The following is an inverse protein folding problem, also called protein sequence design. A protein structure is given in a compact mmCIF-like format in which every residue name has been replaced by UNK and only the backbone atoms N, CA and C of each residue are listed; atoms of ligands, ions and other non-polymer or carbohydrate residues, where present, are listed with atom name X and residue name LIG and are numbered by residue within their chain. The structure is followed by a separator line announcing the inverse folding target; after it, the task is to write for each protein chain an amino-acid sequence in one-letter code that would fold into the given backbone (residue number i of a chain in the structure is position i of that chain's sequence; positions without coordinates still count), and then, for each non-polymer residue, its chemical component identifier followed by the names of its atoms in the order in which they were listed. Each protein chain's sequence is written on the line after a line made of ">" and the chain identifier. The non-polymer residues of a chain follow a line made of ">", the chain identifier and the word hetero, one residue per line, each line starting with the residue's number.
data_IF_128765041327
#
_entry.id   IF_128765041327
#
_cell.length_a   1.000
_cell.length_b   1.000
_cell.length_c   1.000
_cell.angle_alpha   90.00
_cell.angle_beta   90.00
_cell.angle_gamma   90.00
#
_symmetry.space_group_name_H-M   'P 1'
#
loop_
_entity.id
_entity.type
_entity.pdbx_description
1 polymer ?
#
# COMPACT_ATOMS: atom_id res chain seq x y z
N UNK A 1 18.40 -74.88 18.92
CA UNK A 1 16.94 -74.14 19.06
C UNK A 1 16.90 -73.45 17.96
N UNK A 2 15.70 -74.15 17.13
CA UNK A 2 15.31 -73.42 15.91
C UNK A 2 14.23 -72.08 15.93
N UNK A 3 14.79 -71.09 14.75
CA UNK A 3 13.82 -70.43 13.89
C UNK A 3 12.30 -70.27 14.64
N UNK A 4 11.43 -69.47 13.75
CA UNK A 4 11.88 -68.64 12.82
C UNK A 4 10.53 -66.66 13.45
N UNK A 5 10.78 -65.80 12.93
CA UNK A 5 9.71 -65.08 12.40
C UNK A 5 10.04 -63.52 11.64
N UNK A 6 9.59 -63.58 10.20
CA UNK A 6 9.85 -62.73 9.29
C UNK A 6 9.01 -61.48 9.40
N UNK A 7 9.13 -59.99 9.56
CA UNK A 7 7.74 -59.54 9.20
C UNK A 7 8.37 -58.23 8.26
N UNK A 8 8.30 -58.63 6.88
CA UNK A 8 8.23 -57.83 6.13
C UNK A 8 7.80 -56.61 5.95
N UNK A 9 7.63 -55.07 5.72
CA UNK A 9 7.23 -54.06 5.57
C UNK A 9 8.13 -53.00 4.58
N UNK A 10 7.91 -53.53 3.34
CA UNK A 10 8.31 -52.09 2.11
C UNK A 10 7.81 -50.62 2.65
N UNK A 11 8.57 -49.81 2.81
CA UNK A 11 8.09 -48.21 2.75
C UNK A 11 8.38 -47.91 1.44
N UNK A 12 7.72 -47.14 0.57
CA UNK A 12 8.02 -46.76 -0.81
C UNK A 12 9.24 -45.42 -0.79
N UNK A 13 9.62 -45.74 -1.33
CA UNK A 13 10.81 -44.19 -1.51
C UNK A 13 9.46 -43.60 -2.66
N UNK A 14 9.49 -42.39 -2.59
CA UNK A 14 9.30 -41.35 -3.18
C UNK A 14 8.57 -39.74 -2.06
N UNK A 15 9.39 -39.01 -2.82
CA UNK A 15 9.07 -37.34 -3.12
C UNK A 15 10.48 -36.55 -3.13
N UNK A 16 11.03 -36.61 -4.06
CA UNK A 16 10.80 -35.34 -5.28
C UNK A 16 11.07 -33.80 -4.59
N UNK A 17 11.91 -33.39 -4.59
CA UNK A 17 12.42 -31.97 -4.85
C UNK A 17 11.02 -31.15 -4.00
N UNK A 18 11.66 -30.37 -2.90
CA UNK A 18 11.75 -29.14 -2.26
C UNK A 18 12.66 -27.82 -2.58
N UNK A 19 12.46 -27.59 -3.59
CA UNK A 19 13.54 -26.67 -4.43
C UNK A 19 12.69 -26.21 -5.04
N UNK A 20 11.68 -25.42 -5.00
CA UNK A 20 10.44 -25.03 -5.92
C UNK A 20 9.45 -24.07 -5.58
N UNK A 21 9.86 -22.66 -5.00
CA UNK A 21 8.61 -21.81 -4.69
C UNK A 21 9.42 -20.42 -4.68
N UNK A 22 10.53 -20.35 -4.16
CA UNK A 22 11.60 -19.07 -4.25
C UNK A 22 12.00 -18.94 -5.92
N UNK A 23 11.84 -19.97 -6.51
CA UNK A 23 12.56 -19.58 -8.45
C UNK A 23 11.63 -19.75 -9.37
N UNK A 24 10.18 -19.81 -9.09
CA UNK A 24 9.43 -19.47 -10.63
C UNK A 24 9.02 -18.19 -10.42
N UNK A 25 8.86 -17.24 -9.32
CA UNK A 25 8.23 -15.88 -9.65
C UNK A 25 9.31 -15.44 -10.60
N UNK A 26 10.78 -15.37 -10.20
CA UNK A 26 11.91 -14.82 -11.20
C UNK A 26 11.64 -15.33 -12.59
N UNK A 27 10.59 -16.00 -13.45
CA UNK A 27 10.89 -16.34 -14.67
C UNK A 27 9.52 -15.52 -15.41
N UNK A 28 9.07 -14.32 -15.22
CA UNK A 28 8.47 -13.59 -15.80
C UNK A 28 8.72 -12.06 -15.95
N UNK A 29 10.15 -11.75 -16.13
CA UNK A 29 10.79 -10.58 -16.88
C UNK A 29 9.50 -8.92 -16.11
N UNK A 30 9.59 -8.78 -14.81
CA UNK A 30 9.29 -7.78 -14.25
C UNK A 30 10.31 -7.95 -12.80
N UNK A 31 11.99 -7.14 -12.90
CA UNK A 31 11.97 -6.89 -11.60
C UNK A 31 10.73 -6.61 -10.71
N UNK A 32 11.24 -7.05 -9.62
CA UNK A 32 11.13 -6.97 -8.17
C UNK A 32 11.15 -5.38 -8.43
N UNK A 33 10.41 -4.61 -7.62
CA UNK A 33 10.70 -3.14 -7.98
C UNK A 33 11.27 -2.99 -6.38
N UNK A 34 12.60 -2.03 -6.20
CA UNK A 34 13.31 -2.24 -5.05
C UNK A 34 12.29 -1.17 -4.03
N UNK A 35 11.30 -0.64 -4.11
CA UNK A 35 10.24 0.00 -3.13
C UNK A 35 11.34 1.05 -2.84
N UNK A 36 12.27 1.58 -3.48
CA UNK A 36 13.04 2.85 -3.01
C UNK A 36 12.48 4.10 -3.55
N UNK A 37 11.86 5.07 -2.18
CA UNK A 37 11.08 6.12 -2.78
C UNK A 37 11.97 6.86 -3.78
N UNK A 38 13.22 6.98 -3.96
CA UNK A 38 14.24 7.67 -5.33
C UNK A 38 13.21 7.45 -6.38
N UNK A 39 13.54 6.30 -6.65
CA UNK A 39 13.08 5.92 -8.19
C UNK A 39 11.20 5.68 -7.93
N UNK A 40 10.47 5.93 -7.32
CA UNK A 40 9.28 6.30 -7.25
C UNK A 40 9.28 7.40 -8.11
N UNK A 41 9.56 8.52 -6.83
CA UNK A 41 9.95 9.63 -7.47
C UNK A 41 10.33 10.09 -8.80
N UNK A 42 11.46 9.33 -8.72
CA UNK A 42 11.98 9.89 -10.68
C UNK A 42 11.16 9.28 -11.26
N UNK A 43 10.21 8.21 -11.34
CA UNK A 43 9.34 8.16 -12.46
C UNK A 43 8.11 9.02 -12.51
N UNK A 44 7.57 9.00 -10.94
CA UNK A 44 6.11 10.34 -10.89
C UNK A 44 6.62 11.08 -10.32
N UNK A 45 6.57 12.17 -11.74
CA UNK A 45 6.79 13.71 -10.94
C UNK A 45 5.58 14.56 -10.52
N UNK A 46 4.33 13.72 -10.76
CA UNK A 46 2.94 14.50 -10.11
C UNK A 46 2.34 13.28 -9.02
N UNK A 47 3.10 12.92 -8.62
CA UNK A 47 2.41 12.09 -7.22
C UNK A 47 2.02 12.89 -5.67
N UNK A 48 1.24 12.74 -5.79
CA UNK A 48 0.16 13.51 -4.78
C UNK A 48 -1.42 12.87 -3.86
N UNK A 49 -1.53 13.36 -2.98
CA UNK A 49 -2.81 12.68 -2.39
C UNK A 49 -3.96 13.96 -3.06
N UNK A 50 -5.02 13.51 -3.95
CA UNK A 50 -6.54 13.94 -4.19
C UNK A 50 -7.39 13.73 -3.10
N UNK A 51 -8.50 14.37 -3.01
CA UNK A 51 -9.57 13.95 -2.26
C UNK A 51 -9.06 14.38 -1.03
N UNK A 52 -8.13 14.84 -0.10
CA UNK A 52 -7.46 15.12 1.00
C UNK A 52 -8.53 15.82 2.16
N UNK A 53 -8.77 17.03 1.43
CA UNK A 53 -9.13 18.06 2.06
C UNK A 53 -10.46 18.12 2.37
N UNK A 54 -11.30 18.05 3.03
CA UNK A 54 -12.72 18.08 3.77
C UNK A 54 -13.39 19.11 3.27
N UNK A 55 -14.43 18.91 3.00
CA UNK A 55 -15.48 19.90 2.44
C UNK A 55 -16.61 20.55 3.60
N UNK A 56 -17.01 21.57 3.66
CA UNK A 56 -17.96 22.16 4.22
C UNK A 56 -19.28 21.50 4.39
N UNK A 57 -19.48 21.28 5.61
CA UNK A 57 -20.53 20.18 6.03
C UNK A 57 -20.50 18.42 5.86
N UNK A 58 -19.03 18.05 5.51
CA UNK A 58 -18.77 16.97 4.98
C UNK A 58 -19.00 16.16 6.74
N UNK A 59 -19.60 14.99 6.71
CA UNK A 59 -19.78 13.79 8.01
C UNK A 59 -18.55 12.99 8.10
N UNK A 60 -18.38 12.27 6.71
CA UNK A 60 -17.06 11.46 6.93
C UNK A 60 -15.98 11.79 5.90
N UNK A 61 -14.52 10.79 6.04
CA UNK A 61 -13.60 11.18 5.97
C UNK A 61 -13.61 10.92 4.25
N UNK A 62 -13.11 11.85 3.30
CA UNK A 62 -13.28 11.67 1.54
C UNK A 62 -12.08 10.73 1.81
N UNK A 63 -12.57 10.03 0.56
CA UNK A 63 -11.86 8.97 0.18
C UNK A 63 -10.37 9.32 -0.64
N UNK A 64 -9.18 9.16 -0.15
CA UNK A 64 -7.93 9.28 -0.38
C UNK A 64 -7.31 8.53 -1.49
N UNK A 65 -6.75 9.26 -2.33
CA UNK A 65 -6.36 8.47 -3.77
C UNK A 65 -5.19 9.28 -3.96
N UNK A 66 -3.93 8.62 -3.56
CA UNK A 66 -2.59 8.68 -4.16
C UNK A 66 -2.98 8.59 -5.91
N UNK A 67 -2.89 9.88 -6.08
CA UNK A 67 -2.66 9.96 -7.75
C UNK A 67 -1.27 10.23 -8.13
N UNK A 68 -1.23 9.95 -9.55
CA UNK A 68 0.05 9.46 -9.89
C UNK A 68 0.60 9.77 -11.52
N UNK A 69 1.15 11.02 -11.65
CA UNK A 69 1.34 10.76 -12.98
C UNK A 69 2.68 10.36 -13.19
N UNK A 70 2.90 8.95 -14.13
CA UNK A 70 4.52 8.41 -13.85
C UNK A 70 4.60 8.05 -15.68
N UNK A 71 5.86 8.22 -15.29
CA UNK A 71 6.58 7.58 -16.59
C UNK A 71 6.33 6.17 -16.99
N UNK A 72 5.85 6.28 -18.32
CA UNK A 72 5.38 4.56 -19.32
C UNK A 72 5.89 4.29 -20.00
N UNK A 73 7.39 3.66 -20.69
CA UNK A 73 7.85 3.44 -21.73
C UNK A 73 6.97 2.54 -22.76
N UNK A 74 5.90 1.81 -22.23
CA UNK A 74 4.80 0.69 -23.25
C UNK A 74 3.79 2.05 -23.33
N UNK A 75 3.69 2.85 -22.79
CA UNK A 75 2.64 3.81 -23.46
C UNK A 75 3.31 5.30 -25.01
N UNK A 76 2.83 4.69 -25.84
CA UNK A 76 3.64 5.73 -26.93
C UNK A 76 2.31 6.07 -27.91
N UNK A 77 1.00 6.22 -27.03
CA UNK A 77 0.13 6.93 -27.95
C UNK A 77 0.75 8.12 -27.71
N UNK A 78 0.42 8.88 -28.93
CA UNK A 78 0.10 10.48 -28.71
C UNK A 78 1.59 10.83 -28.38
N UNK A 79 3.12 10.64 -27.98
CA UNK A 79 4.11 11.04 -27.46
C UNK A 79 4.24 11.45 -26.41
N UNK A 80 3.57 11.20 -25.29
CA UNK A 80 3.20 10.99 -24.21
C UNK A 80 3.58 9.62 -23.37
N UNK A 81 4.85 9.65 -22.95
CA UNK A 81 5.34 8.74 -22.01
C UNK A 81 4.90 8.75 -20.81
N UNK A 82 3.77 8.97 -20.42
CA UNK A 82 3.37 9.36 -18.88
C UNK A 82 1.78 8.83 -18.59
N UNK A 83 1.62 8.16 -17.84
CA UNK A 83 0.52 7.04 -17.37
C UNK A 83 0.27 7.91 -16.47
N UNK A 84 -1.35 8.49 -16.10
CA UNK A 84 -2.01 9.15 -15.08
C UNK A 84 -2.82 8.31 -14.56
N UNK A 85 -2.37 7.91 -12.98
CA UNK A 85 -3.32 6.89 -12.45
C UNK A 85 -3.47 7.26 -10.71
N UNK A 86 -4.69 6.46 -10.43
CA UNK A 86 -4.45 6.64 -8.79
C UNK A 86 -4.76 5.69 -8.21
N UNK A 87 -4.30 5.37 -6.91
CA UNK A 87 -3.99 4.48 -6.30
C UNK A 87 -5.12 4.44 -4.61
N UNK A 88 -6.24 4.08 -4.01
CA UNK A 88 -6.66 4.00 -3.52
C UNK A 88 -5.97 3.85 -2.03
N UNK A 89 -6.19 4.41 -1.22
CA UNK A 89 -5.11 4.64 0.16
C UNK A 89 -5.83 3.60 0.76
N UNK A 90 -7.12 3.37 1.11
CA UNK A 90 -7.68 1.94 1.66
C UNK A 90 -7.45 0.92 1.31
N UNK A 91 -7.10 0.46 0.25
CA UNK A 91 -6.66 -0.36 -0.38
C UNK A 91 -5.54 -1.11 0.39
N UNK A 92 -4.85 -0.41 0.77
CA UNK A 92 -3.37 -0.41 1.14
C UNK A 92 -2.89 -0.31 2.59
N UNK A 93 -3.71 0.86 3.41
CA UNK A 93 -3.26 1.04 4.69
C UNK A 93 -4.76 0.52 5.62
N UNK A 94 -4.06 -0.27 6.55
CA UNK A 94 -5.14 -0.87 8.09
C UNK A 94 -4.88 0.24 9.02
N UNK A 95 -5.52 0.30 10.11
CA UNK A 95 -5.66 0.56 11.34
C UNK A 95 -5.29 -0.33 12.59
N UNK A 96 -4.31 0.22 13.27
CA UNK A 96 -4.40 -1.01 14.48
C UNK A 96 -4.65 0.25 15.48
N UNK A 97 -5.63 -0.14 15.91
CA UNK A 97 -7.13 0.67 17.08
C UNK A 97 -6.13 0.43 18.33
N UNK A 98 -4.94 -0.32 18.84
CA UNK A 98 -4.38 -1.02 19.96
C UNK A 98 -3.63 0.51 20.07
N UNK A 99 -2.83 0.77 19.14
CA UNK A 99 -1.65 2.04 18.70
C UNK A 99 -1.93 2.69 18.28
N UNK A 100 -3.22 3.06 17.72
CA UNK A 100 -3.74 4.19 16.97
C UNK A 100 -2.59 4.12 15.96
N UNK A 101 -2.40 3.83 15.10
CA UNK A 101 -1.14 3.88 13.71
C UNK A 101 -1.95 2.83 13.16
N UNK A 102 -1.44 3.54 11.82
CA UNK A 102 -1.37 2.77 10.26
C UNK A 102 -0.46 1.36 9.83
N UNK A 103 -1.29 0.54 9.76
CA UNK A 103 -0.45 -0.59 9.12
C UNK A 103 -0.45 -0.87 7.94
N UNK A 104 0.36 -1.75 7.09
CA UNK A 104 0.87 -1.98 5.58
C UNK A 104 -0.71 -3.56 5.83
N UNK A 105 -1.62 -3.37 5.44
CA UNK A 105 -2.94 -4.04 4.96
C UNK A 105 -3.84 -3.88 4.09
N UNK A 106 -3.49 -5.15 3.08
CA UNK A 106 -4.66 -5.25 1.84
C UNK A 106 -5.62 -5.29 2.00
N UNK A 107 -6.51 -4.29 1.78
CA UNK A 107 -8.11 -3.37 1.95
C UNK A 107 -8.38 -3.49 3.21
N UNK A 108 -7.66 -3.00 4.06
CA UNK A 108 -7.44 -2.83 5.68
C UNK A 108 -8.20 -1.12 5.86
N UNK A 109 -9.04 -0.69 5.09
CA UNK A 109 -9.80 0.63 4.80
C UNK A 109 -9.04 1.58 6.63
N UNK A 110 -7.71 1.48 6.72
CA UNK A 110 -7.12 2.18 7.46
C UNK A 110 -7.59 3.83 7.84
N UNK A 111 -8.53 4.45 6.57
CA UNK A 111 -8.34 5.77 6.67
C UNK A 111 -10.09 6.16 7.13
N UNK A 112 -10.80 4.99 6.94
CA UNK A 112 -12.33 4.65 7.05
C UNK A 112 -13.00 5.50 8.40
N UNK A 113 -13.72 6.38 8.69
CA UNK A 113 -14.95 6.47 9.54
C UNK A 113 -14.20 5.58 10.74
N UNK A 114 -14.88 4.59 10.37
CA UNK A 114 -14.65 3.39 11.34
C UNK A 114 -13.47 3.05 12.24
N UNK A 115 -12.41 3.27 11.41
CA UNK A 115 -10.91 2.56 11.40
C UNK A 115 -10.13 4.02 12.37
N UNK A 116 -8.70 4.83 11.27
CA UNK A 116 -8.45 5.92 11.51
C UNK A 116 -9.31 7.44 12.06
N UNK A 117 -10.37 7.36 11.08
CA UNK A 117 -11.19 8.55 10.52
C UNK A 117 -10.40 9.57 10.18
N UNK A 118 -9.52 9.37 9.25
CA UNK A 118 -8.77 10.66 8.81
C UNK A 118 -8.87 11.00 7.70
N UNK A 119 -8.51 12.49 7.95
CA UNK A 119 -8.74 13.60 6.85
C UNK A 119 -7.48 14.45 6.78
N UNK A 120 -7.47 15.27 5.64
CA UNK A 120 -6.53 16.21 5.31
C UNK A 120 -5.18 15.51 5.03
N UNK A 121 -5.01 14.46 4.64
CA UNK A 121 -3.79 13.55 4.33
C UNK A 121 -2.85 14.07 3.32
N UNK A 122 -1.39 14.12 3.20
CA UNK A 122 -0.80 14.76 2.21
C UNK A 122 0.07 14.00 2.47
N UNK A 123 1.05 13.39 0.79
CA UNK A 123 2.21 13.20 0.15
C UNK A 123 3.15 13.88 0.66
N UNK A 124 4.49 13.79 1.17
CA UNK A 124 5.85 14.61 1.18
C UNK A 124 6.87 13.60 0.67
N UNK A 125 7.05 14.53 -0.44
CA UNK A 125 8.20 13.81 -1.29
C UNK A 125 9.60 13.76 -0.83
N UNK A 126 9.62 13.82 0.35
CA UNK A 126 11.17 14.07 1.06
C UNK A 126 11.65 12.41 1.06
N UNK A 127 12.75 12.59 0.88
CA UNK A 127 14.01 11.65 0.13
C UNK A 127 14.18 10.21 1.97
N UNK A 128 13.73 10.33 2.73
CA UNK A 128 13.97 9.85 3.72
C UNK A 128 12.80 9.85 4.89
N UNK A 129 11.90 9.24 6.21
CA UNK A 129 11.35 9.35 6.66
C UNK A 129 9.59 8.73 6.40
N UNK A 130 9.13 9.05 7.36
CA UNK A 130 7.70 8.79 7.08
C UNK A 130 7.18 10.16 6.05
N UNK A 131 6.11 9.33 4.82
CA UNK A 131 5.91 10.37 3.76
C UNK A 131 3.94 10.91 3.30
N UNK A 132 3.54 9.96 4.43
CA UNK A 132 2.21 10.13 4.83
C UNK A 132 1.83 10.64 5.81
N UNK A 133 0.94 11.66 6.07
CA UNK A 133 0.61 12.39 7.05
C UNK A 133 -1.05 12.75 7.04
N UNK A 134 -1.28 12.35 7.74
CA UNK A 134 -3.03 12.72 7.97
C UNK A 134 -3.28 13.16 9.58
N UNK A 135 -4.45 14.09 9.56
CA UNK A 135 -4.91 14.08 11.02
C UNK A 135 -6.07 12.79 10.90
N UNK A 136 -6.27 12.11 12.08
CA UNK A 136 -6.97 11.38 12.61
C UNK A 136 -7.74 11.61 13.60
N UNK A 137 -8.96 10.96 13.78
CA UNK A 137 -10.03 11.52 14.87
C UNK A 137 -10.14 10.40 15.86
N UNK A 138 -9.77 9.17 15.48
CA UNK A 138 -9.97 8.15 16.09
C UNK A 138 -8.57 7.83 17.04
N UNK A 139 -8.32 8.31 17.75
CA UNK A 139 -6.73 8.46 18.55
C UNK A 139 -6.93 9.22 19.94
N UNK A 140 -5.90 8.84 20.83
CA UNK A 140 -6.28 9.80 22.25
C UNK A 140 -5.77 11.03 22.24
N UNK A 141 -6.85 11.23 23.09
CA UNK A 141 -6.45 13.11 23.37
C UNK A 141 -6.50 13.89 22.18
N UNK A 142 -7.56 13.89 21.05
CA UNK A 142 -7.53 14.96 19.40
C UNK A 142 -7.69 15.79 20.02
N UNK A 143 -7.24 17.10 19.15
CA UNK A 143 -6.91 18.42 19.56
C UNK A 143 -7.74 18.65 18.18
N UNK A 144 -8.26 20.09 18.32
CA UNK A 144 -8.95 21.12 17.33
C UNK A 144 -8.23 21.51 16.21
N UNK A 145 -8.34 21.12 15.23
CA UNK A 145 -7.91 21.67 14.01
C UNK A 145 -8.11 22.17 13.31
N UNK A 146 -7.52 23.97 13.43
CA UNK A 146 -8.51 25.04 12.65
C UNK A 146 -8.61 25.31 11.71
N UNK A 147 -7.63 24.77 10.74
CA UNK A 147 -7.02 24.86 9.66
C UNK A 147 -8.22 23.46 8.76
N UNK A 148 -8.72 22.43 9.35
CA UNK A 148 -9.85 21.87 8.92
C UNK A 148 -11.55 22.38 8.38
N UNK A 149 -11.66 22.26 7.53
CA UNK A 149 -13.53 22.29 7.34
C UNK A 149 -14.48 21.55 7.88
N UNK A 150 -13.66 20.32 8.10
CA UNK A 150 -14.60 19.54 8.70
C UNK A 150 -14.62 20.14 10.95
N UNK A 151 -14.85 20.66 11.64
CA UNK A 151 -14.90 20.63 12.66
C UNK A 151 -15.07 19.50 13.70
N UNK A 152 -14.19 18.69 13.64
CA UNK A 152 -13.68 17.72 14.05
C UNK A 152 -12.27 17.56 14.98
N UNK A 153 -12.29 17.35 15.86
CA UNK A 153 -11.23 17.15 16.78
C UNK A 153 -10.02 15.82 15.75
N UNK A 154 -8.96 16.07 16.27
CA UNK A 154 -7.82 14.84 15.06
C UNK A 154 -6.50 15.29 16.03
N UNK A 155 -5.11 14.39 15.45
CA UNK A 155 -4.01 14.45 15.69
C UNK A 155 -3.68 13.87 14.18
N UNK A 156 -2.26 14.52 14.53
CA UNK A 156 -1.33 13.76 13.41
C UNK A 156 -0.73 12.43 13.54
N UNK A 157 -1.30 11.47 12.22
CA UNK A 157 -0.70 10.34 12.09
C UNK A 157 0.46 10.49 10.98
N UNK A 158 1.22 9.65 11.02
CA UNK A 158 2.38 9.55 9.96
C UNK A 158 2.76 7.82 9.77
N UNK A 159 2.79 7.69 8.77
CA UNK A 159 2.80 6.69 7.90
C UNK A 159 4.23 6.78 6.74
N UNK A 160 4.63 5.24 6.72
CA UNK A 160 6.08 5.16 5.59
C UNK A 160 5.27 4.39 4.60
N UNK A 161 4.98 4.86 3.27
CA UNK A 161 4.75 4.09 2.23
C UNK A 161 5.70 3.57 1.93
N UNK A 162 7.14 3.28 1.56
CA UNK A 162 7.84 2.62 0.91
C UNK A 162 8.17 1.23 1.26
N UNK A 163 7.34 0.71 0.42
CA UNK A 163 7.98 -1.09 0.41
C UNK A 163 5.73 -1.44 0.21
N UNK A 164 5.58 -0.55 0.72
CA UNK A 164 3.90 -0.79 0.66
C UNK A 164 3.04 -0.50 -1.07
N UNK A 165 3.46 0.72 -1.24
CA UNK A 165 3.34 1.10 -2.99
C UNK A 165 4.41 0.97 -3.65
N UNK A 166 4.13 0.22 -4.98
CA UNK A 166 4.73 -0.30 -5.72
C UNK A 166 4.31 0.68 -7.42
N UNK A 167 5.53 0.68 -8.27
CA UNK A 167 4.79 0.69 -9.53
C UNK A 167 4.66 -0.46 -10.24
N UNK A 168 3.43 -0.51 -10.43
CA UNK A 168 3.00 -1.65 -11.20
C UNK A 168 3.39 -1.49 -12.99
N UNK A 169 3.10 -2.75 -13.84
CA UNK A 169 3.23 -2.41 -15.08
C UNK A 169 1.91 -1.68 -15.65
N UNK A 170 2.74 -0.45 -17.06
CA UNK A 170 2.32 0.69 -17.44
C UNK A 170 2.39 1.34 -16.57
N UNK A 171 3.37 2.02 -15.99
CA UNK A 171 3.19 3.18 -15.10
C UNK A 171 2.21 3.44 -14.35
N UNK A 172 1.46 2.32 -13.86
CA UNK A 172 0.53 2.56 -12.70
C UNK A 172 1.06 2.00 -11.17
N UNK A 173 0.44 2.42 -10.16
CA UNK A 173 0.72 2.80 -8.78
C UNK A 173 0.05 1.29 -8.60
N UNK A 174 0.64 0.26 -7.38
CA UNK A 174 -0.10 -0.26 -7.05
C UNK A 174 0.54 -0.58 -5.74
N UNK A 175 -0.73 -1.53 -4.62
CA UNK A 175 -0.15 -1.78 -3.44
C UNK A 175 -0.44 -3.53 -3.39
N UNK A 176 -0.32 -4.45 -2.66
CA UNK A 176 -0.23 -5.67 -2.12
C UNK A 176 -0.88 -6.55 -3.71
N UNK A 177 -0.54 -5.94 -4.66
CA UNK A 177 -0.75 -6.94 -6.05
C UNK A 177 -2.31 -6.15 -6.74
N UNK A 178 -2.86 -5.28 -6.02
CA UNK A 178 -4.12 -4.43 -6.45
C UNK A 178 -4.16 -3.24 -6.89
N UNK A 179 -4.52 -2.80 -8.30
CA UNK A 179 -4.99 -1.53 -8.28
C UNK A 179 -5.86 -0.81 -8.22
N UNK A 180 -5.85 0.40 -8.40
CA UNK A 180 -6.89 1.22 -9.03
C UNK A 180 -7.74 2.26 -7.58
N UNK A 181 -8.49 3.04 -8.42
CA UNK A 181 -9.21 4.11 -7.52
C UNK A 181 -9.83 3.52 -6.33
N UNK A 182 -10.43 4.81 -5.71
CA UNK A 182 -12.01 4.76 -5.09
C UNK A 182 -13.11 5.41 -6.07
#
# INVERSE_FOLDING_TARGET
>A
MYWPLLILSSFLVSLAASQGIDTIAAKRGAPAFPGERKYMLDQCPGLEIMGARAQRGQIRPPSQTLVSDCKNPDYSHKGEKVATGGLCLNKCLGWDERTHQFTSQKDGYGLAEWNGNCWDCRFERNKKGNNLFCYCANVPEPKEHHDSYADVKMALRTFNLDGVIELGNGGLLRCHGQYGYC
#
